data_IF_611323950029
#
_entry.id   IF_611323950029
#
_cell.length_a   1.000
_cell.length_b   1.000
_cell.length_c   1.000
_cell.angle_alpha   90.00
_cell.angle_beta   90.00
_cell.angle_gamma   90.00
#
_symmetry.space_group_name_H-M   'P 1'
#
loop_
_entity.id
_entity.type
_entity.pdbx_description
1 polymer ?
#
# COMPACT_ATOMS: atom_id res chain seq x y z
N UNK A 1 15.73 47.60 -5.68
CA UNK A 1 15.71 46.63 -6.38
C UNK A 1 14.36 45.97 -6.52
N UNK A 2 13.37 45.13 -7.44
CA UNK A 2 12.41 45.12 -7.38
C UNK A 2 11.78 43.96 -6.65
N UNK A 3 10.80 43.84 -6.25
CA UNK A 3 9.98 42.70 -4.92
C UNK A 3 9.37 41.65 -5.86
N UNK A 4 9.02 42.21 -7.50
CA UNK A 4 8.31 41.01 -8.59
C UNK A 4 9.06 39.75 -8.13
N UNK A 5 9.34 39.10 -8.11
CA UNK A 5 9.47 37.34 -8.11
C UNK A 5 8.99 36.63 -6.80
N UNK A 6 8.99 37.67 -5.07
CA UNK A 6 8.26 37.21 -4.14
C UNK A 6 6.69 36.91 -4.56
N UNK A 7 6.52 38.33 -5.27
CA UNK A 7 5.19 38.25 -5.60
C UNK A 7 4.35 37.44 -6.43
N UNK A 8 5.00 36.47 -7.26
CA UNK A 8 4.90 35.11 -7.98
C UNK A 8 4.80 34.34 -7.35
N UNK A 9 5.91 33.94 -6.26
CA UNK A 9 5.94 32.76 -5.76
C UNK A 9 4.69 32.83 -4.73
N UNK A 10 4.12 33.98 -3.88
CA UNK A 10 3.09 34.16 -3.26
C UNK A 10 1.42 33.81 -4.06
N UNK A 11 1.67 34.49 -5.19
CA UNK A 11 0.85 34.80 -5.88
C UNK A 11 0.62 32.93 -6.48
N UNK A 12 1.00 31.89 -6.28
CA UNK A 12 1.02 29.94 -6.67
C UNK A 12 0.63 29.53 -5.55
N UNK A 13 1.19 30.80 -4.43
CA UNK A 13 0.03 30.07 -2.79
C UNK A 13 -1.28 30.31 -2.62
N UNK A 14 -1.37 31.60 -3.54
CA UNK A 14 -3.05 32.10 -3.37
C UNK A 14 -3.95 31.68 -4.20
N UNK A 15 -3.25 31.01 -5.23
CA UNK A 15 -4.37 30.52 -6.30
C UNK A 15 -5.16 29.81 -5.61
N UNK A 16 -6.67 30.21 -5.79
CA UNK A 16 -8.33 29.32 -5.17
C UNK A 16 -7.87 28.00 -5.74
N UNK A 17 -7.47 27.00 -5.70
CA UNK A 17 -7.45 25.53 -6.19
C UNK A 17 -8.60 25.71 -5.20
N UNK A 18 -9.64 25.40 -6.06
CA UNK A 18 -11.13 25.48 -5.76
C UNK A 18 -10.90 23.41 -5.49
N UNK A 19 -11.37 23.54 -4.21
CA UNK A 19 -10.76 22.02 -4.07
C UNK A 19 -12.73 21.50 -4.18
N UNK A 20 -12.34 20.76 -5.06
CA UNK A 20 -13.41 19.90 -5.90
C UNK A 20 -12.94 18.79 -4.42
N UNK A 21 -13.90 18.69 -3.77
CA UNK A 21 -13.92 17.59 -2.86
C UNK A 21 -14.08 16.15 -3.24
N UNK A 22 -13.14 15.57 -2.42
CA UNK A 22 -13.23 14.03 -3.07
C UNK A 22 -14.43 13.17 -3.54
N UNK A 23 -14.27 12.75 -5.10
CA UNK A 23 -15.71 12.35 -5.74
C UNK A 23 -15.70 10.90 -5.07
N UNK A 24 -16.42 10.65 -4.56
CA UNK A 24 -16.87 9.01 -3.76
C UNK A 24 -18.26 8.69 -4.28
N UNK A 25 -18.12 7.36 -5.28
CA UNK A 25 -18.68 6.71 -5.82
C UNK A 25 -19.00 4.88 -4.84
N UNK A 26 -20.55 5.20 -4.31
CA UNK A 26 -20.55 3.50 -3.84
C UNK A 26 -21.45 2.85 -5.04
N UNK A 27 -20.81 1.78 -5.17
CA UNK A 27 -21.83 0.79 -5.80
C UNK A 27 -22.20 -0.53 -4.37
N UNK A 28 -23.54 -0.40 -3.84
CA UNK A 28 -24.24 -0.74 -3.52
C UNK A 28 -24.54 -1.97 -3.86
N UNK A 29 -24.20 -3.39 -3.64
CA UNK A 29 -24.25 -4.47 -4.22
C UNK A 29 -25.85 -5.21 -3.44
N UNK A 30 -26.47 -4.63 -2.58
CA UNK A 30 -27.00 -5.14 -2.20
C UNK A 30 -28.62 -4.23 -2.91
N UNK A 31 -28.80 -3.19 -3.65
CA UNK A 31 -29.44 -2.50 -4.48
C UNK A 31 -29.95 -3.63 -6.04
N UNK A 32 -31.00 -3.77 -5.89
CA UNK A 32 -31.78 -4.86 -7.07
C UNK A 32 -31.10 -3.95 -8.47
N UNK A 33 -31.52 -2.80 -8.59
CA UNK A 33 -31.07 -1.81 -9.61
C UNK A 33 -29.80 -1.69 -9.64
N UNK A 34 -28.40 -1.79 -8.96
CA UNK A 34 -27.04 -2.11 -8.92
C UNK A 34 -26.72 -3.13 -9.61
N UNK A 35 -27.32 -4.55 -8.85
CA UNK A 35 -27.14 -5.85 -9.04
C UNK A 35 -27.31 -6.42 -10.71
N UNK A 36 -28.51 -5.52 -11.26
CA UNK A 36 -29.01 -5.81 -12.51
C UNK A 36 -27.78 -5.10 -13.61
N UNK A 37 -27.00 -4.30 -13.03
CA UNK A 37 -25.81 -3.44 -14.10
C UNK A 37 -24.45 -4.86 -13.79
N UNK A 38 -24.56 -5.96 -13.47
CA UNK A 38 -23.44 -6.73 -13.37
C UNK A 38 -23.35 -7.80 -14.04
N UNK A 39 -23.12 -7.94 -14.68
CA UNK A 39 -22.89 -9.30 -16.10
C UNK A 39 -21.72 -10.30 -15.83
N UNK A 40 -22.39 -11.03 -15.65
CA UNK A 40 -21.35 -12.02 -15.45
C UNK A 40 -21.13 -13.32 -17.05
N UNK A 41 -20.05 -13.35 -17.39
CA UNK A 41 -19.32 -14.46 -18.20
C UNK A 41 -18.39 -15.48 -17.77
N UNK A 42 -18.98 -16.69 -17.93
CA UNK A 42 -18.22 -17.50 -17.99
C UNK A 42 -18.80 -18.56 -16.09
N UNK A 43 -19.59 -17.62 -15.51
CA UNK A 43 -19.89 -17.93 -14.47
C UNK A 43 -21.35 -18.61 -14.10
N UNK A 44 -21.43 -19.67 -12.88
CA UNK A 44 -22.77 -20.12 -12.58
C UNK A 44 -23.70 -18.66 -12.77
N UNK A 45 -25.32 -18.81 -12.68
CA UNK A 45 -25.89 -17.95 -12.41
C UNK A 45 -25.45 -17.22 -10.50
N UNK A 46 -25.80 -15.93 -10.74
CA UNK A 46 -25.30 -15.68 -9.44
C UNK A 46 -26.23 -15.28 -8.89
N UNK A 47 -26.05 -15.78 -7.20
CA UNK A 47 -27.18 -15.24 -6.13
C UNK A 47 -27.04 -14.36 -5.70
N UNK A 48 -28.63 -13.18 -6.17
CA UNK A 48 -28.61 -12.13 -5.73
C UNK A 48 -29.51 -12.35 -4.50
N UNK A 49 -28.41 -11.31 -3.65
CA UNK A 49 -28.92 -11.44 -1.64
C UNK A 49 -29.18 -9.54 -1.60
N UNK A 50 -30.43 -9.77 -0.50
CA UNK A 50 -30.86 -8.00 0.17
C UNK A 50 -29.26 -7.64 0.16
N UNK A 51 -28.22 -7.85 0.60
CA UNK A 51 -27.32 -7.44 1.30
C UNK A 51 -26.07 -7.66 0.45
N UNK A 52 -25.94 -8.11 -1.18
CA UNK A 52 -25.04 -8.45 -2.29
C UNK A 52 -25.42 -9.66 -3.13
N UNK A 53 -24.27 -9.66 -3.74
CA UNK A 53 -24.23 -10.49 -4.80
C UNK A 53 -23.55 -11.46 -4.25
N UNK A 54 -23.41 -12.96 -4.15
CA UNK A 54 -23.21 -14.28 -3.55
C UNK A 54 -22.74 -15.06 -5.29
N UNK A 55 -21.62 -15.63 -4.93
CA UNK A 55 -20.93 -16.52 -5.91
C UNK A 55 -20.55 -17.30 -5.89
N UNK A 56 -21.12 -18.61 -5.74
CA UNK A 56 -20.19 -19.78 -5.26
C UNK A 56 -19.93 -20.86 -6.79
N UNK A 57 -18.57 -20.93 -7.02
CA UNK A 57 -17.79 -20.87 -8.57
C UNK A 57 -17.66 -22.10 -8.75
N UNK A 58 -17.95 -23.01 -9.54
CA UNK A 58 -17.83 -23.93 -10.14
C UNK A 58 -16.57 -24.32 -11.17
N UNK A 59 -16.74 -23.13 -11.47
CA UNK A 59 -15.70 -22.65 -12.79
C UNK A 59 -15.00 -21.11 -13.19
N UNK A 60 -14.12 -21.09 -13.82
CA UNK A 60 -13.55 -19.76 -13.25
C UNK A 60 -13.94 -18.91 -14.47
N UNK A 61 -14.71 -17.80 -14.11
CA UNK A 61 -15.59 -16.78 -14.77
C UNK A 61 -15.21 -15.31 -14.15
N UNK A 62 -15.98 -14.35 -14.64
CA UNK A 62 -15.62 -13.05 -14.87
C UNK A 62 -17.07 -12.37 -14.13
N UNK A 63 -16.77 -11.34 -13.45
CA UNK A 63 -18.28 -10.84 -12.84
C UNK A 63 -18.01 -9.08 -13.33
N UNK A 64 -18.73 -8.61 -14.42
CA UNK A 64 -18.31 -6.87 -14.61
C UNK A 64 -18.96 -6.17 -14.70
N UNK A 65 -18.87 -4.78 -14.61
CA UNK A 65 -19.69 -3.73 -14.25
C UNK A 65 -19.36 -2.69 -15.65
N UNK A 66 -19.97 -2.25 -16.41
CA UNK A 66 -19.81 -1.23 -17.08
C UNK A 66 -19.95 0.37 -16.62
N UNK A 67 -19.00 1.18 -16.29
CA UNK A 67 -18.86 2.69 -15.95
C UNK A 67 -18.90 3.60 -17.05
N UNK A 68 -19.64 4.33 -16.23
CA UNK A 68 -19.63 5.87 -17.01
C UNK A 68 -19.77 7.01 -15.97
N UNK A 69 -18.58 7.05 -15.34
CA UNK A 69 -18.17 8.18 -14.20
C UNK A 69 -17.61 9.16 -14.63
N UNK A 70 -18.41 10.73 -13.94
CA UNK A 70 -17.46 11.93 -13.99
C UNK A 70 -15.99 12.07 -14.00
N UNK A 71 -15.91 11.44 -12.87
CA UNK A 71 -14.61 11.57 -12.26
C UNK A 71 -13.37 10.61 -12.37
N UNK A 72 -12.24 10.18 -12.46
CA UNK A 72 -11.36 9.28 -12.24
C UNK A 72 -11.44 8.84 -11.16
N UNK A 73 -10.93 7.87 -11.21
CA UNK A 73 -10.71 6.44 -9.99
C UNK A 73 -9.27 6.28 -9.25
N UNK A 74 -8.98 6.80 -8.49
CA UNK A 74 -7.70 6.18 -7.47
C UNK A 74 -7.36 5.07 -6.91
N UNK A 75 -8.42 4.97 -5.86
CA UNK A 75 -8.80 3.48 -5.11
C UNK A 75 -10.08 3.08 -5.07
N UNK A 76 -9.95 2.13 -5.04
CA UNK A 76 -11.11 0.78 -5.37
C UNK A 76 -11.09 0.16 -3.45
N UNK A 77 -12.30 0.07 -3.01
CA UNK A 77 -12.21 -0.32 -2.19
C UNK A 77 -13.58 -1.52 -1.67
N UNK A 78 -13.23 -2.52 -2.08
CA UNK A 78 -14.09 -3.65 -1.96
C UNK A 78 -14.87 -4.88 -0.69
N UNK A 79 -16.23 -4.30 -0.28
CA UNK A 79 -16.40 -4.94 1.05
C UNK A 79 -16.88 -6.23 0.43
N UNK A 80 -16.79 -7.47 0.96
CA UNK A 80 -17.14 -8.85 0.87
C UNK A 80 -16.98 -9.60 2.18
N UNK A 81 -17.71 -10.61 2.09
CA UNK A 81 -17.44 -11.82 2.80
C UNK A 81 -17.14 -12.70 2.22
N UNK A 82 -15.76 -13.96 2.67
CA UNK A 82 -15.62 -15.07 2.12
C UNK A 82 -15.41 -16.11 2.94
N UNK A 83 -16.09 -16.85 3.32
CA UNK A 83 -15.83 -17.91 4.46
C UNK A 83 -13.77 -18.29 4.38
N UNK A 84 -13.64 -19.06 3.64
CA UNK A 84 -12.32 -19.48 3.29
C UNK A 84 -11.38 -18.67 2.66
N UNK A 85 -11.61 -17.23 2.23
CA UNK A 85 -10.76 -16.25 1.77
C UNK A 85 -10.52 -17.07 0.02
N UNK A 86 -9.95 -15.93 -0.68
CA UNK A 86 -9.49 -16.47 -1.85
C UNK A 86 -8.80 -15.34 -2.98
N UNK A 87 -8.39 -15.97 -3.70
CA UNK A 87 -7.00 -15.05 -4.60
C UNK A 87 -8.26 -15.20 -6.18
N UNK A 88 -8.48 -13.72 -5.94
CA UNK A 88 -9.14 -13.61 -7.33
C UNK A 88 -8.53 -12.42 -8.39
N UNK A 89 -8.65 -11.80 -9.41
CA UNK A 89 -8.12 -10.97 -10.53
C UNK A 89 -9.24 -9.82 -10.16
N UNK A 90 -8.69 -8.40 -9.82
CA UNK A 90 -9.36 -7.45 -10.40
C UNK A 90 -9.18 -6.70 -11.51
N UNK A 91 -10.10 -7.00 -12.52
CA UNK A 91 -10.36 -6.51 -13.89
C UNK A 91 -10.54 -4.88 -14.04
N UNK A 92 -10.04 -4.25 -15.36
CA UNK A 92 -10.56 -2.85 -15.81
C UNK A 92 -10.40 -2.69 -17.28
N UNK A 93 -11.88 -2.49 -17.68
CA UNK A 93 -11.12 -1.71 -19.34
C UNK A 93 -10.95 0.15 -19.31
N UNK A 94 -10.04 0.06 -19.78
CA UNK A 94 -9.90 1.35 -20.34
C UNK A 94 -10.89 2.20 -21.55
N UNK A 95 -11.06 3.25 -21.74
CA UNK A 95 -12.08 3.69 -22.47
C UNK A 95 -12.18 3.04 -24.07
N UNK A 96 -10.28 3.57 -24.30
CA UNK A 96 -9.89 3.26 -25.79
C UNK A 96 -9.65 1.81 -25.57
N UNK A 97 -9.82 1.02 -25.33
CA UNK A 97 -9.59 -0.50 -25.72
C UNK A 97 -10.89 -1.12 -26.06
N UNK A 98 -9.62 -2.05 -26.73
CA UNK A 98 -10.76 -3.25 -27.48
C UNK A 98 -11.82 -3.80 -26.62
N UNK A 99 -13.05 -4.28 -27.28
CA UNK A 99 -13.95 -5.15 -26.27
C UNK A 99 -13.26 -6.26 -26.45
N UNK A 100 -13.68 -6.53 -25.14
CA UNK A 100 -13.16 -8.14 -24.62
C UNK A 100 -11.80 -7.97 -23.71
N UNK A 101 -11.01 -6.78 -23.95
CA UNK A 101 -9.74 -7.08 -23.56
C UNK A 101 -9.38 -6.25 -22.35
N UNK A 102 -9.42 -6.72 -20.85
CA UNK A 102 -9.20 -6.39 -19.94
C UNK A 102 -7.45 -6.70 -19.24
N UNK A 103 -7.45 -5.59 -18.69
CA UNK A 103 -5.64 -5.65 -17.45
C UNK A 103 -6.64 -6.58 -16.43
N UNK A 104 -5.44 -6.73 -15.80
CA UNK A 104 -5.43 -7.07 -14.70
C UNK A 104 -4.61 -7.22 -13.38
N UNK A 105 -5.26 -7.36 -12.18
CA UNK A 105 -4.47 -7.32 -10.89
C UNK A 105 -4.90 -8.53 -9.87
N UNK A 106 -3.67 -9.07 -9.63
CA UNK A 106 -3.96 -10.23 -8.21
C UNK A 106 -4.48 -9.00 -7.48
N UNK A 107 -5.60 -10.44 -6.84
CA UNK A 107 -6.37 -9.72 -5.39
C UNK A 107 -6.47 -10.89 -4.15
N UNK A 108 -5.65 -10.49 -3.03
CA UNK A 108 -5.93 -11.93 -2.47
C UNK A 108 -7.38 -11.59 -1.13
N UNK A 109 -7.82 -12.23 -1.07
CA UNK A 109 -9.12 -11.76 0.61
C UNK A 109 -8.62 -12.51 1.52
N UNK A 110 -9.15 -12.04 2.05
CA UNK A 110 -8.78 -12.67 3.98
C UNK A 110 -9.97 -13.47 4.32
N UNK A 111 -10.03 -14.55 4.28
CA UNK A 111 -11.27 -15.70 5.19
C UNK A 111 -11.50 -14.98 6.24
N UNK A 112 -12.93 -14.99 6.36
CA UNK A 112 -13.75 -14.00 6.63
C UNK A 112 -15.54 -14.51 6.86
N UNK A 113 -15.96 -14.31 8.11
CA UNK A 113 -17.44 -15.05 7.95
C UNK A 113 -18.12 -13.22 8.09
N UNK A 114 -17.48 -12.52 8.95
CA UNK A 114 -17.94 -10.88 8.78
C UNK A 114 -17.79 -10.25 7.50
N UNK A 115 -18.40 -9.74 6.99
CA UNK A 115 -18.17 -8.39 6.24
C UNK A 115 -16.84 -7.98 6.63
N UNK A 116 -16.00 -7.74 5.79
CA UNK A 116 -14.62 -6.95 5.49
C UNK A 116 -14.74 -6.32 4.50
N UNK A 117 -13.04 -5.18 4.27
CA UNK A 117 -12.73 -4.58 2.80
C UNK A 117 -11.71 -4.81 2.61
N UNK A 118 -11.24 -4.89 1.36
CA UNK A 118 -9.43 -4.66 0.74
C UNK A 118 -9.54 -3.63 -0.02
N UNK A 119 -8.20 -2.85 0.55
CA UNK A 119 -8.31 -1.52 -0.38
C UNK A 119 -7.65 -1.55 -1.33
N UNK A 120 -7.91 -1.31 -2.81
CA UNK A 120 -6.65 -1.42 -4.18
C UNK A 120 -6.15 0.21 -4.50
N UNK A 121 -5.21 0.18 -4.19
CA UNK A 121 -4.99 1.85 -4.41
C UNK A 121 -4.08 1.54 -6.00
N UNK A 122 -5.03 2.07 -7.10
CA UNK A 122 -5.18 1.64 -8.81
C UNK A 122 -4.28 3.30 -9.18
N UNK A 123 -4.11 3.98 -8.07
CA UNK A 123 -2.49 5.32 -8.44
C UNK A 123 -1.33 4.76 -8.58
N UNK A 124 -1.24 3.35 -7.83
CA UNK A 124 0.26 2.54 -7.71
C UNK A 124 0.38 2.28 -9.00
N UNK A 125 -1.04 1.25 -9.43
CA UNK A 125 -0.60 0.55 -10.45
C UNK A 125 -0.07 1.11 -12.12
N UNK A 126 0.61 0.33 -12.92
CA UNK A 126 1.17 0.52 -13.91
C UNK A 126 0.12 0.07 -14.84
N UNK A 127 -0.30 1.64 -16.01
CA UNK A 127 -1.14 0.97 -16.84
C UNK A 127 -2.57 1.14 -16.19
N UNK A 128 -3.10 2.01 -15.07
CA UNK A 128 -4.05 1.94 -14.71
C UNK A 128 -4.93 3.53 -15.59
N UNK A 129 -6.19 3.39 -16.11
CA UNK A 129 -6.96 4.07 -16.80
C UNK A 129 -7.64 4.77 -15.55
N UNK A 130 -7.31 6.01 -14.72
CA UNK A 130 -8.31 6.38 -14.11
C UNK A 130 -10.13 6.74 -14.58
N UNK A 131 -10.59 7.09 -15.60
CA UNK A 131 -11.44 6.98 -16.38
C UNK A 131 -11.94 5.44 -17.27
N UNK A 132 -11.69 4.40 -16.18
CA UNK A 132 -12.01 3.11 -16.48
C UNK A 132 -13.72 3.06 -16.93
N UNK A 133 -13.65 2.50 -18.18
CA UNK A 133 -15.06 2.06 -18.68
C UNK A 133 -15.74 0.95 -18.25
N UNK A 134 -15.01 -0.37 -17.45
CA UNK A 134 -15.70 -1.20 -17.13
C UNK A 134 -14.81 -1.55 -15.87
N UNK A 135 -15.16 -2.32 -14.73
CA UNK A 135 -14.48 -2.88 -13.47
C UNK A 135 -14.99 -4.21 -13.74
N UNK A 136 -14.05 -5.09 -12.53
CA UNK A 136 -14.88 -6.26 -12.24
C UNK A 136 -14.11 -6.91 -11.54
N UNK A 137 -14.22 -8.52 -11.31
CA UNK A 137 -13.29 -9.23 -10.72
C UNK A 137 -12.98 -11.03 -11.56
N UNK A 138 -12.32 -11.54 -11.55
CA UNK A 138 -11.83 -12.78 -12.38
C UNK A 138 -11.88 -13.13 -11.36
N UNK A 139 -12.61 -14.68 -11.28
CA UNK A 139 -12.98 -15.39 -10.05
C UNK A 139 -12.78 -16.67 -10.60
N UNK A 140 -12.00 -17.73 -9.71
CA UNK A 140 -11.09 -18.86 -10.25
C UNK A 140 -12.22 -19.86 -9.63
N UNK A 141 -12.15 -21.21 -10.31
CA UNK A 141 -13.19 -22.01 -9.65
C UNK A 141 -12.86 -22.32 -7.89
N UNK A 142 -14.03 -23.23 -7.49
CA UNK A 142 -14.13 -23.15 -5.94
C UNK A 142 -14.36 -22.09 -5.02
N UNK A 143 -14.26 -21.10 -5.62
CA UNK A 143 -14.47 -19.54 -4.92
C UNK A 143 -16.01 -19.14 -4.12
N UNK A 144 -15.97 -19.53 -2.98
CA UNK A 144 -17.46 -19.11 -2.09
C UNK A 144 -16.91 -17.91 -1.59
N UNK A 145 -17.58 -16.71 -2.03
CA UNK A 145 -17.62 -15.03 -1.58
C UNK A 145 -19.00 -14.31 -2.03
N UNK A 146 -19.41 -13.51 -1.14
CA UNK A 146 -20.39 -12.65 -1.41
C UNK A 146 -19.75 -10.77 -1.16
N UNK A 147 -20.26 -10.28 -2.21
CA UNK A 147 -19.85 -8.76 -2.53
C UNK A 147 -21.08 -8.16 -1.60
N UNK A 148 -20.77 -7.36 -1.01
CA UNK A 148 -22.01 -6.22 -0.44
C UNK A 148 -21.72 -5.18 -1.30
N UNK A 149 -20.12 -4.68 -1.70
CA UNK A 149 -20.39 -3.22 -2.27
C UNK A 149 -18.82 -2.86 -2.49
N UNK A 150 -19.05 -1.75 -3.83
CA UNK A 150 -17.41 -1.05 -3.71
C UNK A 150 -17.55 0.36 -4.05
N UNK A 151 -16.53 0.63 -3.65
CA UNK A 151 -16.61 2.31 -3.32
C UNK A 151 -15.35 2.44 -4.07
N UNK A 152 -15.77 3.30 -4.92
CA UNK A 152 -14.71 4.22 -6.31
C UNK A 152 -14.59 5.74 -5.50
N UNK A 153 -13.18 6.19 -5.40
CA UNK A 153 -12.88 7.34 -4.54
C UNK A 153 -11.74 7.68 -6.02
N UNK A 154 -11.83 9.08 -6.36
CA UNK A 154 -11.04 10.04 -6.86
C UNK A 154 -10.24 11.43 -6.20
N UNK A 155 -9.40 11.42 -6.40
CA UNK A 155 -8.99 13.12 -5.88
C UNK A 155 -8.82 14.05 -6.36
N UNK A 156 -8.95 15.32 -6.65
CA UNK A 156 -8.56 16.31 -7.35
C UNK A 156 -7.12 16.40 -7.36
N UNK A 157 -6.86 17.01 -8.37
CA UNK A 157 -5.59 17.53 -8.58
C UNK A 157 -5.36 18.21 -6.96
N UNK A 158 -5.49 19.33 -6.28
CA UNK A 158 -5.32 19.78 -5.56
C UNK A 158 -4.89 18.89 -4.09
N UNK A 159 -5.93 18.31 -4.08
CA UNK A 159 -5.71 16.98 -2.94
C UNK A 159 -4.36 15.97 -2.83
N UNK A 160 -4.17 15.65 -4.24
CA UNK A 160 -3.04 15.16 -4.61
C UNK A 160 -2.15 15.75 -4.38
N UNK A 161 -2.11 16.86 -4.67
CA UNK A 161 -0.64 17.83 -4.39
C UNK A 161 -0.04 17.87 -2.51
N UNK A 162 -1.42 18.43 -2.20
CA UNK A 162 -1.58 18.25 -0.59
C UNK A 162 -0.96 17.00 0.22
N UNK A 163 -1.15 16.17 -0.81
CA UNK A 163 -0.36 14.73 -0.51
C UNK A 163 0.24 14.28 -0.80
N UNK A 164 0.91 14.55 -1.67
CA UNK A 164 2.03 14.82 -2.45
C UNK A 164 3.17 15.76 -1.19
N UNK A 165 2.85 16.72 -0.80
CA UNK A 165 3.37 17.60 0.07
C UNK A 165 3.92 16.82 1.49
N UNK A 166 2.77 16.56 2.44
CA UNK A 166 2.62 15.70 3.29
C UNK A 166 3.49 14.29 2.96
N UNK A 167 4.04 13.46 2.22
CA UNK A 167 4.60 12.67 1.79
C UNK A 167 5.78 13.37 1.78
N UNK A 168 5.96 14.01 1.19
CA UNK A 168 8.19 14.31 0.76
C UNK A 168 8.15 14.75 2.66
N UNK A 169 7.51 15.63 3.26
CA UNK A 169 7.37 15.32 4.82
C UNK A 169 7.61 14.49 5.71
N UNK A 170 6.77 12.98 5.07
CA UNK A 170 6.63 11.60 5.73
C UNK A 170 8.11 11.11 6.30
N UNK A 171 8.55 10.77 6.76
CA UNK A 171 9.61 10.24 7.51
C UNK A 171 9.96 8.75 7.48
N UNK A 172 10.74 8.18 7.07
CA UNK A 172 11.24 6.78 7.00
C UNK A 172 12.45 5.92 7.86
N UNK A 173 12.77 7.11 8.87
CA UNK A 173 14.20 7.03 9.58
C UNK A 173 15.26 6.96 9.06
N UNK A 174 15.72 7.68 7.67
CA UNK A 174 16.63 7.38 6.92
C UNK A 174 16.84 6.73 5.97
N UNK A 175 15.74 5.84 5.72
CA UNK A 175 16.41 4.88 4.46
C UNK A 175 17.11 5.05 3.42
N UNK A 176 17.40 4.35 2.72
CA UNK A 176 18.35 4.53 1.69
C UNK A 176 17.73 5.45 0.50
N UNK A 177 16.22 5.06 0.12
CA UNK A 177 15.33 5.71 -1.15
C UNK A 177 15.52 7.34 -0.37
N UNK A 178 15.19 7.84 0.90
CA UNK A 178 14.83 8.92 1.43
C UNK A 178 15.86 9.66 1.13
N UNK A 179 17.32 9.71 1.74
CA UNK A 179 18.52 10.05 1.36
C UNK A 179 19.14 10.19 -0.20
N UNK A 180 18.74 9.74 -1.09
CA UNK A 180 19.44 9.32 -2.33
C UNK A 180 18.73 10.31 -2.89
N UNK A 181 19.59 11.40 -3.78
CA UNK A 181 19.95 11.73 -5.13
C UNK A 181 18.76 11.60 -6.33
N UNK A 182 18.92 10.23 -6.47
CA UNK A 182 18.57 9.55 -7.54
C UNK A 182 17.02 9.42 -7.60
N UNK A 183 16.62 8.74 -6.01
CA UNK A 183 15.20 8.59 -5.61
C UNK A 183 14.74 9.59 -4.71
N UNK A 184 15.78 10.22 -4.41
CA UNK A 184 14.82 11.16 -2.98
C UNK A 184 14.03 11.31 -1.92
N UNK A 185 13.43 11.81 -1.24
CA UNK A 185 12.07 11.87 -1.33
C UNK A 185 10.58 11.29 -1.92
N UNK A 186 9.63 10.58 -1.12
CA UNK A 186 8.64 9.98 -2.04
C UNK A 186 7.51 10.68 -2.09
N UNK A 187 6.85 10.76 -2.95
CA UNK A 187 5.73 11.75 -3.23
C UNK A 187 4.35 10.75 -3.46
N UNK A 188 3.42 10.84 -2.58
CA UNK A 188 2.27 10.09 -2.59
C UNK A 188 1.03 10.60 -3.37
N UNK A 189 0.27 10.09 -4.09
CA UNK A 189 -1.09 10.74 -5.12
C UNK A 189 -1.98 10.72 -4.36
N UNK A 190 -2.03 9.70 -3.04
CA UNK A 190 -3.44 9.01 -2.25
C UNK A 190 -2.99 9.65 -1.07
N UNK A 191 -3.77 9.23 0.23
CA UNK A 191 -3.42 9.20 1.70
C UNK A 191 -3.35 7.40 1.88
N UNK A 192 -4.08 6.84 0.83
CA UNK A 192 -3.46 4.98 0.83
C UNK A 192 -1.92 4.75 0.56
N UNK A 193 -1.40 5.17 -0.79
CA UNK A 193 0.14 5.84 -0.97
C UNK A 193 0.56 5.48 -0.24
N UNK A 194 0.71 6.54 1.01
CA UNK A 194 1.07 7.11 2.10
C UNK A 194 1.36 5.98 2.39
N UNK A 195 0.07 5.84 3.50
CA UNK A 195 0.07 4.70 4.24
C UNK A 195 0.76 3.20 4.20
N UNK A 196 0.81 2.90 3.41
CA UNK A 196 1.60 1.79 2.10
C UNK A 196 2.76 2.01 2.11
N UNK A 197 3.32 3.48 2.21
CA UNK A 197 4.31 4.14 1.26
C UNK A 197 6.18 3.36 1.43
N UNK A 198 6.21 2.35 2.97
CA UNK A 198 7.26 2.06 3.12
C UNK A 198 7.05 0.61 3.75
N UNK A 199 6.11 0.10 2.97
CA UNK A 199 5.25 -1.35 3.14
C UNK A 199 6.00 -2.39 2.21
N UNK A 200 5.88 -1.88 0.96
CA UNK A 200 6.18 -2.19 -0.38
C UNK A 200 7.32 -2.31 -0.69
N UNK A 201 7.88 -3.27 -1.62
CA UNK A 201 9.35 -3.17 -2.26
C UNK A 201 9.01 -3.59 -3.65
N UNK A 202 9.49 -2.43 -4.75
CA UNK A 202 9.54 -0.91 -4.29
C UNK A 202 9.04 -0.40 -3.52
N UNK A 203 9.18 0.90 -3.11
CA UNK A 203 7.91 1.98 -2.74
C UNK A 203 6.84 2.16 -3.55
N UNK A 204 5.90 2.46 -3.50
CA UNK A 204 4.56 2.89 -4.08
C UNK A 204 4.20 4.33 -4.18
N UNK A 205 5.29 4.86 -4.71
CA UNK A 205 5.12 6.54 -5.04
C UNK A 205 6.34 6.51 -5.75
N UNK A 206 6.30 7.87 -6.32
CA UNK A 206 6.66 8.45 -7.49
C UNK A 206 7.88 9.05 -6.48
N UNK A 207 9.19 9.20 -6.98
CA UNK A 207 10.12 9.87 -6.53
C UNK A 207 10.44 11.35 -6.47
N UNK A 208 10.23 12.08 -5.69
CA UNK A 208 10.15 13.62 -5.26
C UNK A 208 11.45 14.01 -6.89
N UNK A 209 12.33 13.62 -6.42
CA UNK A 209 13.59 13.78 -7.11
C UNK A 209 13.41 14.50 -8.90
N UNK A 210 12.66 13.27 -9.11
CA UNK A 210 11.98 13.64 -10.87
C UNK A 210 11.36 14.78 -10.63
N UNK A 211 10.26 15.81 -10.08
CA UNK A 211 9.89 16.82 -9.86
C UNK A 211 11.02 18.07 -9.94
N UNK A 212 12.13 17.84 -9.01
CA UNK A 212 13.41 18.63 -8.54
C UNK A 212 13.80 19.11 -9.75
N UNK A 213 14.43 17.88 -10.52
CA UNK A 213 14.79 17.29 -11.97
C UNK A 213 14.17 18.48 -12.68
N UNK A 214 12.83 17.94 -12.79
CA UNK A 214 11.92 18.82 -13.89
C UNK A 214 11.90 20.49 -13.46
N UNK A 215 11.78 20.87 -12.61
CA UNK A 215 11.69 22.18 -12.27
C UNK A 215 13.45 22.74 -12.44
N UNK A 216 14.41 22.24 -12.08
CA UNK A 216 15.49 22.53 -12.31
C UNK A 216 15.90 22.94 -13.68
N UNK A 217 15.47 21.96 -15.05
CA UNK A 217 15.78 21.74 -16.40
C UNK A 217 14.65 22.81 -16.56
N UNK A 218 13.18 23.14 -16.56
CA UNK A 218 12.82 24.15 -16.76
C UNK A 218 12.63 25.60 -16.27
N UNK A 219 13.88 25.90 -15.16
CA UNK A 219 14.53 26.98 -15.09
C UNK A 219 15.56 27.33 -15.33
N UNK A 220 16.58 26.27 -15.81
CA UNK A 220 17.79 26.41 -16.65
C UNK A 220 17.02 26.66 -18.11
N UNK A 221 15.93 26.05 -18.64
CA UNK A 221 15.54 26.43 -20.30
C UNK A 221 14.75 27.69 -20.28
N UNK A 222 14.33 28.50 -18.83
CA UNK A 222 13.90 29.94 -19.10
C UNK A 222 14.81 30.71 -18.85
N UNK A 223 15.84 30.25 -17.80
CA UNK A 223 17.29 31.34 -17.70
C UNK A 223 17.96 31.03 -19.33
N UNK A 224 18.51 30.05 -19.62
CA UNK A 224 19.02 29.59 -21.30
C UNK A 224 18.03 30.82 -22.28
N UNK A 225 16.88 30.46 -22.07
CA UNK A 225 15.90 31.43 -23.29
C UNK A 225 15.68 33.29 -22.92
N UNK A 226 16.17 33.48 -22.08
CA UNK A 226 16.04 34.46 -21.83
C UNK A 226 17.17 35.31 -21.51
N UNK A 227 18.71 34.52 -21.85
CA UNK A 227 20.21 34.89 -22.07
C UNK A 227 20.09 34.98 -23.68
N UNK A 228 19.64 34.01 -24.17
CA UNK A 228 19.76 33.95 -26.19
C UNK A 228 19.18 35.04 -26.32
N UNK A 229 18.01 35.56 -25.76
CA UNK A 229 17.45 37.17 -26.10
C UNK A 229 18.23 38.04 -25.92
N UNK A 230 18.62 38.27 -25.10
CA UNK A 230 19.59 39.67 -24.75
C UNK A 230 21.05 39.73 -25.25
N UNK A 231 21.35 39.10 -25.48
CA UNK A 231 22.84 38.32 -25.89
C UNK A 231 24.10 39.55 -25.37
N UNK A 232 23.56 40.18 -23.65
CA UNK A 232 25.05 41.57 -23.52
C UNK A 232 25.56 40.21 -22.72
N UNK A 233 27.30 40.64 -22.15
CA UNK A 233 28.13 40.12 -21.65
C UNK A 233 28.03 39.91 -19.87
N UNK A 234 27.46 41.40 -19.62
CA UNK A 234 26.09 41.91 -18.36
C UNK A 234 25.49 39.96 -17.70
N UNK A 235 24.67 39.86 -18.93
CA UNK A 235 23.53 38.65 -19.01
C UNK A 235 24.30 37.63 -18.56
N UNK A 236 25.42 37.29 -19.47
CA UNK A 236 25.76 35.48 -19.11
C UNK A 236 26.24 36.07 -17.50
N UNK A 237 26.94 36.64 -17.20
CA UNK A 237 27.16 36.64 -15.65
C UNK A 237 26.05 36.45 -14.30
N UNK A 238 24.48 36.80 -14.46
CA UNK A 238 23.63 36.99 -13.82
C UNK A 238 22.97 35.74 -14.34
N UNK A 239 22.84 34.69 -15.47
CA UNK A 239 22.82 33.93 -15.84
C UNK A 239 23.11 32.99 -14.93
N UNK A 240 24.48 32.98 -14.66
CA UNK A 240 25.40 31.99 -14.30
C UNK A 240 24.62 31.99 -12.74
N UNK A 241 25.09 32.99 -11.95
CA UNK A 241 24.36 33.24 -10.68
C UNK A 241 22.91 33.05 -10.43
N UNK A 242 22.08 33.55 -11.68
CA UNK A 242 20.92 33.07 -11.46
C UNK A 242 20.73 30.79 -11.02
N UNK A 243 21.33 30.37 -12.54
CA UNK A 243 21.08 29.10 -12.26
C UNK A 243 22.03 28.41 -10.96
N UNK A 244 23.06 28.64 -10.21
CA UNK A 244 23.65 28.51 -9.02
C UNK A 244 22.59 28.76 -7.97
N UNK A 245 21.72 30.29 -8.06
CA UNK A 245 20.82 30.30 -7.03
C UNK A 245 19.77 29.08 -7.00
N UNK A 246 19.28 28.76 -8.23
CA UNK A 246 17.84 28.22 -8.32
C UNK A 246 18.42 26.81 -7.98
N UNK A 247 19.83 26.33 -8.00
CA UNK A 247 20.35 25.11 -8.16
C UNK A 247 20.18 24.99 -6.40
N UNK A 248 21.63 25.83 -5.65
CA UNK A 248 21.58 25.91 -4.45
C UNK A 248 20.15 26.16 -3.75
N UNK A 249 18.75 26.70 -4.21
CA UNK A 249 17.70 26.98 -3.53
C UNK A 249 16.86 25.44 -3.62
N UNK A 250 17.34 24.32 -4.23
CA UNK A 250 16.79 23.26 -4.58
C UNK A 250 17.58 22.35 -3.59
N UNK A 251 18.90 22.31 -3.41
CA UNK A 251 19.79 21.61 -2.31
C UNK A 251 19.32 22.28 -1.14
N UNK A 252 19.39 23.18 -0.68
CA UNK A 252 18.80 23.55 0.56
C UNK A 252 17.68 23.23 0.80
N UNK A 253 16.62 23.36 0.00
CA UNK A 253 15.02 22.45 0.33
C UNK A 253 15.09 21.00 0.97
N UNK A 254 16.10 20.31 0.30
CA UNK A 254 16.16 19.14 0.17
C UNK A 254 17.57 18.80 1.80
N UNK A 255 18.13 19.69 2.32
CA UNK A 255 19.37 19.11 3.09
C UNK A 255 17.89 19.62 4.09
N UNK A 256 17.31 20.58 4.30
CA UNK A 256 16.41 21.05 5.30
C UNK A 256 15.44 20.15 5.73
N UNK A 257 14.47 19.49 4.47
CA UNK A 257 14.09 18.35 4.96
C UNK A 257 14.90 16.97 5.39
N UNK A 258 16.45 16.93 4.81
CA UNK A 258 17.05 15.47 5.65
C UNK A 258 17.29 16.03 6.84
N UNK A 259 17.69 17.31 7.51
CA UNK A 259 17.89 17.70 8.62
C UNK A 259 16.47 17.53 9.70
N UNK A 260 15.84 17.68 9.04
CA UNK A 260 14.58 17.26 9.72
C UNK A 260 14.26 16.00 10.15
N UNK A 261 14.54 15.25 9.25
CA UNK A 261 14.51 13.65 9.44
C UNK A 261 15.44 13.37 9.85
N UNK A 262 16.47 13.83 10.13
CA UNK A 262 17.54 13.37 11.22
C UNK A 262 16.98 13.49 12.74
N UNK A 263 16.88 15.22 12.50
CA UNK A 263 16.10 15.43 14.06
C UNK A 263 14.88 14.79 14.49
N UNK A 264 14.57 14.29 13.75
CA UNK A 264 13.00 13.46 14.10
C UNK A 264 13.61 11.92 14.32
N UNK A 265 14.27 11.57 13.79
CA UNK A 265 14.71 10.33 13.98
C UNK A 265 15.54 10.40 15.37
N UNK A 266 16.34 11.27 15.65
CA UNK A 266 17.32 10.98 16.68
C UNK A 266 16.32 11.16 18.25
N UNK A 267 15.50 12.31 17.91
CA UNK A 267 14.52 12.68 18.96
C UNK A 267 14.17 11.49 19.41
N UNK A 268 13.30 10.49 18.43
CA UNK A 268 12.83 9.35 18.73
C UNK A 268 13.73 8.22 19.24
N UNK A 269 14.80 8.06 18.91
CA UNK A 269 16.16 6.81 19.35
C UNK A 269 16.30 7.49 20.51
N UNK A 270 17.00 8.64 20.95
CA UNK A 270 16.65 9.18 22.30
C UNK A 270 15.61 9.28 23.33
N UNK A 271 14.25 9.10 23.13
CA UNK A 271 13.15 8.88 23.76
C UNK A 271 12.86 7.39 23.95
N UNK A 272 13.24 6.62 22.94
CA UNK A 272 12.71 5.01 22.96
C UNK A 272 13.39 4.19 23.23
N UNK A 273 14.83 4.86 22.57
CA UNK A 273 16.05 3.61 23.63
C UNK A 273 17.17 4.31 24.96
N UNK A 274 17.46 6.09 24.56
CA UNK A 274 18.03 6.22 26.40
C UNK A 274 17.54 6.70 27.48
N UNK A 275 15.92 7.07 27.18
CA UNK A 275 15.16 7.56 27.94
C UNK A 275 14.20 6.43 28.65
N UNK A 276 14.30 5.36 27.96
CA UNK A 276 13.56 4.05 28.32
C UNK A 276 13.63 3.34 29.38
N UNK A 277 13.21 2.47 30.56
CA UNK A 277 14.24 1.24 31.14
C UNK A 277 14.33 0.56 30.07
N UNK A 278 15.45 -0.38 30.34
CA UNK A 278 15.93 -1.22 29.95
C UNK A 278 14.71 -2.47 29.41
N UNK A 279 13.90 -2.64 29.88
CA UNK A 279 13.02 -3.86 29.90
C UNK A 279 11.77 -3.01 28.75
N UNK A 280 11.86 -1.62 28.54
CA UNK A 280 10.92 -1.33 27.35
C UNK A 280 11.84 -0.57 26.22
N UNK A 281 12.85 -0.79 26.60
CA UNK A 281 13.50 -0.18 25.05
C UNK A 281 12.93 -0.56 24.06
N UNK A 282 13.32 0.07 22.53
CA UNK A 282 12.67 -0.34 21.75
C UNK A 282 13.57 0.08 20.67
N UNK A 283 13.96 -0.51 19.49
CA UNK A 283 14.64 -0.26 18.12
C UNK A 283 13.76 0.05 16.94
N UNK A 284 14.38 1.55 16.65
CA UNK A 284 13.65 1.90 14.98
C UNK A 284 14.00 0.68 14.09
N UNK A 285 14.81 0.25 13.56
CA UNK A 285 15.22 -1.13 12.65
C UNK A 285 14.31 -2.52 12.89
N UNK A 286 13.32 -2.52 13.86
CA UNK A 286 12.35 -3.51 14.22
C UNK A 286 11.30 -3.37 14.36
N UNK A 287 10.69 -2.08 13.65
CA UNK A 287 9.41 -1.65 14.21
C UNK A 287 8.46 -1.70 15.03
N UNK A 288 7.00 -2.52 15.05
CA UNK A 288 6.24 -2.79 15.98
C UNK A 288 6.65 -4.50 16.77
N UNK A 289 7.60 -4.87 15.96
CA UNK A 289 8.40 -6.20 16.66
C UNK A 289 8.43 -6.30 18.17
N UNK A 290 8.53 -5.24 18.79
CA UNK A 290 8.36 -5.74 20.41
C UNK A 290 6.43 -5.93 20.58
N UNK A 291 5.90 -5.14 20.19
CA UNK A 291 4.67 -5.22 20.44
C UNK A 291 3.87 -6.60 19.87
N UNK A 292 4.52 -7.15 18.42
CA UNK A 292 3.96 -8.21 18.03
C UNK A 292 4.13 -9.22 19.07
N UNK A 293 5.55 -9.14 19.57
CA UNK A 293 6.19 -10.38 20.15
C UNK A 293 5.23 -10.05 21.84
N UNK A 294 5.26 -8.95 22.07
CA UNK A 294 4.37 -9.10 23.74
C UNK A 294 2.99 -9.56 23.10
N UNK A 295 2.21 -9.53 22.11
CA UNK A 295 0.82 -9.92 21.69
C UNK A 295 1.16 -11.60 21.52
N UNK A 296 2.39 -12.07 20.66
CA UNK A 296 2.08 -13.39 20.30
C UNK A 296 2.75 -14.06 22.09
N UNK A 297 3.41 -13.77 22.84
CA UNK A 297 3.13 -14.31 24.51
C UNK A 297 1.86 -14.89 24.77
N UNK A 298 1.07 -14.20 24.86
CA UNK A 298 -0.12 -14.44 25.15
C UNK A 298 -0.63 -15.74 24.67
N UNK A 299 -0.77 -15.54 23.10
CA UNK A 299 -0.83 -16.96 22.62
C UNK A 299 0.13 -18.27 22.63
N UNK A 300 1.73 -17.92 22.69
CA UNK A 300 2.43 -19.24 22.80
C UNK A 300 2.47 -19.58 24.32
N UNK A 301 1.81 -19.32 25.10
CA UNK A 301 1.84 -19.59 26.66
C UNK A 301 1.24 -21.21 27.11
N UNK A 302 2.21 -21.82 27.10
CA UNK A 302 2.16 -23.58 27.36
C UNK A 302 2.56 -23.84 25.91
N UNK A 303 2.95 -23.75 25.12
CA UNK A 303 3.77 -23.85 23.59
C UNK A 303 5.34 -24.03 23.64
N UNK A 304 6.19 -25.36 23.64
CA UNK A 304 7.38 -25.25 23.59
C UNK A 304 8.15 -24.37 22.36
N UNK A 305 7.31 -24.59 21.37
CA UNK A 305 7.70 -24.01 20.16
C UNK A 305 6.85 -23.53 19.17
N UNK A 306 7.15 -22.72 18.13
CA UNK A 306 6.29 -22.26 17.12
C UNK A 306 7.18 -21.75 16.32
N UNK A 307 6.29 -21.50 15.08
CA UNK A 307 7.32 -21.36 13.39
C UNK A 307 7.16 -20.11 13.87
N UNK A 308 8.13 -19.55 12.83
CA UNK A 308 8.49 -17.93 12.43
C UNK A 308 8.65 -18.07 11.30
N UNK A 309 7.86 -17.11 10.53
CA UNK A 309 7.48 -16.53 9.07
C UNK A 309 8.24 -15.30 9.22
N UNK A 310 9.79 -15.05 9.15
CA UNK A 310 9.90 -12.82 9.02
C UNK A 310 11.22 -13.41 7.94
N UNK A 311 11.77 -12.12 7.63
CA UNK A 311 12.46 -11.90 6.77
C UNK A 311 13.82 -12.60 6.83
N UNK A 312 14.76 -13.04 5.92
CA UNK A 312 15.59 -13.68 6.00
C UNK A 312 16.98 -13.08 7.58
N UNK A 313 16.89 -11.83 7.97
CA UNK A 313 17.51 -11.59 8.71
C UNK A 313 17.61 -12.37 10.12
N UNK A 314 18.98 -13.21 10.75
CA UNK A 314 18.56 -13.44 12.08
C UNK A 314 18.31 -12.31 12.97
N UNK A 315 18.54 -11.21 12.81
CA UNK A 315 17.83 -10.34 13.91
C UNK A 315 16.61 -10.50 14.23
N UNK A 316 15.36 -10.65 13.60
CA UNK A 316 14.23 -11.28 14.00
C UNK A 316 14.16 -12.37 14.79
N UNK A 317 14.70 -13.54 14.26
CA UNK A 317 14.50 -14.62 15.10
C UNK A 317 15.24 -14.32 16.69
N UNK A 318 16.63 -13.87 16.59
CA UNK A 318 16.92 -13.92 17.98
C UNK A 318 16.73 -12.93 18.78
N UNK A 319 15.56 -11.89 18.28
CA UNK A 319 15.13 -10.93 18.98
C UNK A 319 13.64 -11.71 18.96
N UNK A 320 12.52 -12.29 18.87
CA UNK A 320 11.36 -12.97 18.91
C UNK A 320 12.03 -14.60 20.31
N UNK A 321 13.26 -15.32 19.67
CA UNK A 321 13.80 -16.01 20.70
C UNK A 321 13.67 -15.26 22.15
N UNK A 322 14.38 -14.23 22.28
CA UNK A 322 14.18 -13.50 23.89
C UNK A 322 13.28 -13.16 24.09
N UNK A 323 12.68 -12.35 23.26
CA UNK A 323 11.19 -12.00 23.68
C UNK A 323 10.06 -12.82 23.92
N UNK A 324 10.16 -14.44 23.17
CA UNK A 324 9.20 -15.18 23.93
C UNK A 324 9.49 -16.36 24.35
N UNK A 325 10.52 -16.29 25.04
CA UNK A 325 11.04 -17.33 26.10
C UNK A 325 10.11 -17.58 27.44
N UNK A 326 9.53 -18.96 27.41
CA UNK A 326 10.30 -20.56 26.79
C UNK A 326 9.96 -21.01 25.70
N UNK A 327 9.08 -20.37 25.31
CA UNK A 327 8.84 -20.54 23.40
C UNK A 327 9.68 -20.25 22.76
N UNK A 328 10.14 -21.39 21.95
CA UNK A 328 11.35 -21.08 21.38
C UNK A 328 10.96 -21.48 19.39
N UNK A 329 11.42 -20.31 18.79
CA UNK A 329 10.99 -20.40 17.12
C UNK A 329 11.97 -21.48 16.88
N UNK A 330 10.89 -21.95 16.06
CA UNK A 330 11.56 -22.82 14.93
C UNK A 330 11.80 -22.96 12.96
N UNK A 331 12.69 -23.18 12.13
CA UNK A 331 11.98 -23.32 11.17
C UNK A 331 10.47 -24.00 10.45
N UNK A 332 10.00 -23.47 9.22
CA UNK A 332 9.08 -24.23 8.54
C UNK A 332 9.07 -25.86 8.62
N UNK A 333 10.74 -25.84 8.25
CA UNK A 333 10.90 -27.27 7.88
C UNK A 333 10.95 -28.20 9.07
N UNK A 334 11.43 -27.56 10.62
CA UNK A 334 11.41 -28.20 11.77
C UNK A 334 9.96 -28.06 12.57
N UNK A 335 8.78 -27.34 11.63
CA UNK A 335 7.78 -27.13 12.20
C UNK A 335 6.82 -28.47 12.32
N UNK A 336 6.87 -29.47 12.76
CA UNK A 336 6.28 -30.39 12.96
C UNK A 336 5.73 -30.85 13.64
N UNK A 337 4.22 -30.58 14.29
CA UNK A 337 3.65 -30.90 15.33
C UNK A 337 3.40 -29.02 16.36
N UNK A 338 4.28 -28.39 15.28
CA UNK A 338 3.83 -27.12 15.75
C UNK A 338 2.29 -26.45 15.85
N UNK A 339 1.52 -25.88 16.78
CA UNK A 339 0.03 -25.39 16.70
C UNK A 339 -0.05 -23.98 16.47
N UNK A 340 0.98 -23.29 16.73
CA UNK A 340 1.35 -21.93 16.12
C UNK A 340 2.19 -21.15 15.33
N UNK A 341 2.00 -20.52 14.38
CA UNK A 341 2.77 -19.97 12.98
C UNK A 341 2.65 -18.86 13.20
N UNK A 342 4.06 -17.63 13.78
CA UNK A 342 3.72 -16.74 13.57
C UNK A 342 4.33 -15.66 12.09
N UNK A 343 3.69 -14.96 11.31
CA UNK A 343 4.43 -14.19 10.15
C UNK A 343 4.18 -13.27 10.63
N UNK A 344 5.92 -12.42 10.29
CA UNK A 344 6.43 -11.31 10.41
C UNK A 344 6.33 -10.20 9.30
N UNK A 345 6.25 -9.08 8.77
CA UNK A 345 6.82 -8.44 7.52
C UNK A 345 6.93 -9.80 6.29
N UNK A 346 5.57 -10.72 6.17
CA UNK A 346 5.80 -11.51 5.20
C UNK A 346 4.34 -10.71 4.10
N UNK A 347 4.16 -10.01 3.18
CA UNK A 347 3.49 -9.87 2.62
C UNK A 347 3.29 -10.65 1.30
N UNK A 348 4.70 -11.33 0.67
CA UNK A 348 4.36 -12.32 0.21
C UNK A 348 3.67 -13.78 0.41
N UNK A 349 3.23 -13.93 1.82
CA UNK A 349 2.76 -15.05 1.72
C UNK A 349 1.02 -14.66 1.64
N UNK A 350 0.65 -16.30 0.94
CA UNK A 350 -0.79 -15.91 1.07
C UNK A 350 -1.93 -17.46 1.53
N UNK A 351 -2.95 -17.52 1.38
CA UNK A 351 -4.09 -18.21 1.98
C UNK A 351 -3.85 -19.01 0.38
N UNK A 352 -4.82 -20.69 0.75
CA UNK A 352 -5.28 -21.75 0.21
C UNK A 352 -6.77 -21.64 0.34
N UNK A 353 -7.65 -22.16 -0.58
CA UNK A 353 -9.00 -22.65 0.06
C UNK A 353 -9.33 -23.15 1.41
N UNK A 354 -8.34 -24.42 1.06
CA UNK A 354 -8.36 -25.34 2.33
C UNK A 354 -7.43 -25.12 3.85
N UNK A 355 -7.34 -23.31 3.82
CA UNK A 355 -7.01 -22.13 5.07
C UNK A 355 -5.25 -22.51 5.25
N UNK A 356 -4.71 -23.07 4.10
CA UNK A 356 -3.21 -23.30 4.57
C UNK A 356 -2.52 -22.02 4.18
N UNK A 357 -1.42 -21.75 4.65
CA UNK A 357 -0.47 -20.21 4.44
C UNK A 357 0.67 -21.01 3.17
N UNK A 358 0.12 -20.30 2.37
CA UNK A 358 1.12 -20.52 0.86
C UNK A 358 1.84 -19.47 0.63
N UNK A 359 3.24 -19.98 0.40
CA UNK A 359 4.13 -19.14 -0.37
C UNK A 359 4.52 -19.61 -1.84
N UNK A 360 4.71 -18.81 -2.58
CA UNK A 360 5.18 -18.69 -3.82
C UNK A 360 4.20 -20.19 -4.82
N UNK A 361 3.12 -20.51 -4.68
CA UNK A 361 2.01 -20.87 -5.19
C UNK A 361 2.13 -22.66 -3.98
N UNK A 362 3.08 -22.37 -3.75
CA UNK A 362 3.09 -24.09 -2.28
C UNK A 362 2.40 -23.36 -0.77
N UNK A 363 1.98 -24.36 -0.69
CA UNK A 363 1.17 -24.69 1.01
C UNK A 363 2.47 -25.16 1.22
N UNK A 364 2.88 -24.19 2.73
CA UNK A 364 3.78 -24.30 3.53
C UNK A 364 3.34 -24.69 4.86
N UNK A 365 2.13 -24.51 5.54
CA UNK A 365 1.89 -24.91 6.63
C UNK A 365 0.45 -25.72 6.56
N UNK A 366 0.42 -26.40 7.67
CA UNK A 366 -0.47 -27.29 7.64
C UNK A 366 -2.53 -26.31 7.78
N UNK A 367 -3.58 -27.13 7.50
CA UNK A 367 -4.56 -26.53 7.57
C UNK A 367 -4.62 -25.32 9.13
N UNK A 368 -4.93 -24.50 9.31
CA UNK A 368 -5.30 -23.37 10.22
C UNK A 368 -6.32 -22.14 9.51
N UNK A 369 -6.03 -21.07 11.00
CA UNK A 369 -6.71 -20.44 10.52
C UNK A 369 -6.03 -18.96 11.36
N UNK A 370 -6.11 -17.50 10.63
CA UNK A 370 -5.65 -16.43 11.31
C UNK A 370 -6.31 -16.20 12.77
N UNK A 371 -5.73 -16.45 13.84
CA UNK A 371 -6.24 -16.11 14.95
C UNK A 371 -6.17 -13.76 15.23
N UNK A 372 -5.11 -13.73 14.79
CA UNK A 372 -4.68 -12.14 15.16
C UNK A 372 -4.29 -11.40 13.57
N UNK A 373 -4.46 -10.21 13.15
CA UNK A 373 -3.65 -9.98 12.08
C UNK A 373 -3.12 -8.57 12.76
N UNK A 374 -2.37 -8.45 12.52
CA UNK A 374 -1.82 -6.78 12.70
C UNK A 374 -2.12 -5.89 11.48
N UNK A 375 -1.57 -6.62 10.47
CA UNK A 375 -0.97 -5.60 9.07
C UNK A 375 -1.11 -6.85 8.14
N UNK A 376 -0.98 -6.51 6.63
CA UNK A 376 -1.08 -7.20 5.72
C UNK A 376 0.41 -7.84 6.04
N UNK A 377 0.74 -9.38 6.25
CA UNK A 377 1.71 -10.53 6.20
C UNK A 377 2.40 -9.89 7.80
N UNK A 378 1.86 -9.69 8.86
CA UNK A 378 1.77 -10.03 10.24
C UNK A 378 0.51 -10.36 10.80
N UNK A 379 0.78 -11.41 10.60
CA UNK A 379 -0.65 -12.22 12.07
C UNK A 379 -0.05 -13.41 12.15
N UNK A 380 -0.57 -13.78 13.26
CA UNK A 380 -0.51 -15.15 13.88
C UNK A 380 -1.32 -16.58 13.49
N UNK A 381 -1.14 -17.14 13.40
CA UNK A 381 -1.97 -18.77 12.36
C UNK A 381 -2.02 -19.65 13.52
N UNK A 382 -2.90 -20.20 13.63
CA UNK A 382 -3.31 -21.41 14.26
C UNK A 382 -3.43 -22.48 13.67
N UNK A 383 -2.62 -23.48 14.28
CA UNK A 383 -2.96 -24.77 12.85
C UNK A 383 -4.38 -25.62 13.60
N UNK A 384 -5.65 -26.14 13.03
CA UNK A 384 -6.96 -27.03 13.61
C UNK A 384 -6.10 -28.34 14.04
N UNK A 385 -6.07 -28.54 14.72
CA UNK A 385 -6.32 -30.15 15.32
C UNK A 385 -6.75 -31.43 14.60
N UNK A 386 -6.35 -31.95 14.05
CA UNK A 386 -6.67 -33.07 12.78
C UNK A 386 -7.96 -33.34 14.04
N UNK A 387 -8.99 -33.99 13.19
CA UNK A 387 -10.29 -34.29 13.95
C UNK A 387 -10.05 -35.62 14.67
N UNK A 388 -10.49 -36.01 15.90
CA UNK A 388 -9.97 -37.48 16.41
C UNK A 388 -10.63 -38.25 15.43
N UNK A 389 -9.45 -39.38 15.19
CA UNK A 389 -10.27 -40.21 14.29
C UNK A 389 -11.35 -40.86 15.29
N UNK A 390 -12.23 -41.12 14.58
CA UNK A 390 -13.30 -41.77 15.15
C UNK A 390 -12.86 -43.11 15.50
N UNK A 391 -12.98 -44.14 16.58
CA UNK A 391 -12.82 -45.62 16.82
C UNK A 391 -13.69 -46.24 15.64
#
# INVERSE_FOLDING_TARGET
>A
MRLRPLLFAALLLTLPIAARATQQTMLNLGDSAEQAQWNTVGLPPVTTLANGIHLSTTRKGTLVRSLALPHGIDVVTVYYTSPQGASLSFVWRSAGSPAGRYRQIPVTLKPGTVSTSIIVDMSAIGGWDPHASAIGFQIPAGTDITFHGIELRGWSVAEKFIEAAKCFWTFDGLKAHSINFFWGPLLCSTPVSRMSLFRNQPPVARSGMRVIYALLGLGMAVIAFRAWRRRDGAFRRRMLAGSAALFLVCWIALDVRMGAEFIATWTYDVRSYLLEPVGKRTFRSINFLPDFAASARSVLAGQPRYVLLAPTQNTFMNFMRYQTYPSLPVSPADGSGTTVWLAYERPDLSFSIDGRIVQNGAPISPVGQITHEFMQGTFIFRVTPPAPATP
#
